data_IF_490704078220
#
_entry.id   IF_490704078220
#
_cell.length_a   1.000
_cell.length_b   1.000
_cell.length_c   1.000
_cell.angle_alpha   90.00
_cell.angle_beta   90.00
_cell.angle_gamma   90.00
#
_symmetry.space_group_name_H-M   'P 1'
#
loop_
_entity.id
_entity.type
_entity.pdbx_description
1 polymer ?
#
# COMPACT_ATOMS: atom_id res chain seq x y z
N UNK A 1 21.84 15.68 66.10
CA UNK A 1 22.45 14.40 64.80
C UNK A 1 21.37 13.82 64.82
N UNK A 2 20.96 13.42 65.98
CA UNK A 2 19.34 12.65 65.15
C UNK A 2 18.46 12.65 65.10
N UNK A 3 18.02 14.26 65.08
CA UNK A 3 16.59 14.89 64.00
C UNK A 3 17.52 14.17 62.46
N UNK A 4 18.16 14.58 62.00
CA UNK A 4 19.06 13.84 60.67
C UNK A 4 18.78 12.85 60.25
N UNK A 5 19.22 12.01 61.32
CA UNK A 5 19.15 10.39 60.78
C UNK A 5 17.68 9.69 61.03
N UNK A 6 17.14 10.57 61.89
CA UNK A 6 15.85 10.39 61.68
C UNK A 6 14.76 10.21 60.19
N UNK A 7 15.29 11.95 60.11
CA UNK A 7 14.86 11.91 58.27
C UNK A 7 15.19 11.35 57.33
N UNK A 8 16.43 10.83 57.37
CA UNK A 8 16.69 10.41 56.41
C UNK A 8 16.57 8.71 56.18
N UNK A 9 16.22 8.49 57.72
CA UNK A 9 15.37 7.44 57.69
C UNK A 9 14.19 6.59 57.39
N UNK A 10 13.57 7.59 57.22
CA UNK A 10 12.14 8.02 57.02
C UNK A 10 11.82 8.53 55.51
N UNK A 11 12.78 9.14 55.07
CA UNK A 11 13.33 9.08 53.46
C UNK A 11 13.41 7.52 52.49
N UNK A 12 14.79 7.26 53.09
CA UNK A 12 14.66 5.90 52.95
C UNK A 12 13.41 4.68 53.09
N UNK A 13 12.78 4.84 53.75
CA UNK A 13 11.73 3.95 53.72
C UNK A 13 10.77 4.45 52.93
N UNK A 14 10.67 5.17 52.79
CA UNK A 14 9.73 5.97 51.63
C UNK A 14 10.19 5.48 50.44
N UNK A 15 11.43 5.38 49.81
CA UNK A 15 11.84 4.84 48.73
C UNK A 15 12.08 3.79 48.65
N UNK A 16 12.09 2.99 49.60
CA UNK A 16 11.67 1.26 49.68
C UNK A 16 10.28 1.20 49.34
N UNK A 17 9.12 1.91 50.13
CA UNK A 17 7.51 1.44 49.62
C UNK A 17 7.73 2.58 48.14
N UNK A 18 8.24 3.09 47.37
CA UNK A 18 7.89 3.57 45.94
C UNK A 18 8.59 2.20 44.95
N UNK A 19 9.83 1.71 45.84
CA UNK A 19 10.26 0.84 44.61
C UNK A 19 9.37 -0.65 44.96
N UNK A 20 8.96 -0.83 46.20
CA UNK A 20 8.38 -1.79 46.30
C UNK A 20 6.42 -1.60 45.24
N UNK A 21 6.17 -0.72 45.57
CA UNK A 21 4.98 -0.59 44.50
C UNK A 21 5.32 0.16 42.79
N UNK A 22 6.69 -0.07 42.15
CA UNK A 22 6.71 0.25 41.46
C UNK A 22 5.94 0.44 40.03
N UNK A 23 5.42 -0.23 39.84
CA UNK A 23 4.17 -0.78 38.72
C UNK A 23 2.84 0.60 38.74
N UNK A 24 2.72 0.94 40.39
CA UNK A 24 1.79 1.95 40.47
C UNK A 24 1.91 3.59 39.96
N UNK A 25 3.74 3.99 39.92
CA UNK A 25 4.54 4.65 40.67
C UNK A 25 4.04 5.42 38.86
N UNK A 26 3.47 6.66 38.22
CA UNK A 26 3.62 7.32 37.44
C UNK A 26 4.37 8.21 36.86
N UNK A 27 4.91 9.00 38.00
CA UNK A 27 5.94 10.33 37.95
C UNK A 27 7.24 9.84 38.92
N UNK A 28 8.00 10.00 39.01
CA UNK A 28 9.43 10.20 40.50
C UNK A 28 10.42 11.08 39.63
N UNK A 29 10.46 11.72 40.50
CA UNK A 29 11.43 12.96 40.57
C UNK A 29 12.15 13.32 41.78
N UNK A 30 13.68 12.99 41.68
CA UNK A 30 14.52 12.93 42.88
C UNK A 30 15.75 13.99 42.60
N UNK A 31 16.07 14.83 43.75
CA UNK A 31 16.83 15.74 43.26
C UNK A 31 17.86 15.90 44.90
N UNK A 32 19.04 15.87 44.89
CA UNK A 32 19.96 15.53 46.16
C UNK A 32 21.11 16.35 45.71
N UNK A 33 21.48 17.07 46.77
CA UNK A 33 22.54 18.00 46.75
C UNK A 33 23.42 17.97 47.86
N UNK A 34 24.86 17.90 47.64
CA UNK A 34 25.83 18.14 49.03
C UNK A 34 26.93 19.05 49.02
N UNK A 35 26.92 19.17 50.23
CA UNK A 35 27.64 20.38 50.62
C UNK A 35 28.98 20.56 49.82
N UNK A 36 29.03 19.73 49.37
CA UNK A 36 30.29 19.65 48.09
C UNK A 36 30.47 19.95 46.79
N UNK A 37 29.00 20.25 46.40
CA UNK A 37 28.63 20.76 44.95
C UNK A 37 28.39 19.20 44.03
N UNK A 38 28.41 18.25 45.08
CA UNK A 38 27.86 16.62 43.79
C UNK A 38 26.32 16.74 44.28
N UNK A 39 25.66 16.78 42.70
CA UNK A 39 24.20 16.56 42.96
C UNK A 39 23.62 15.45 42.59
N UNK A 40 22.49 14.51 42.89
CA UNK A 40 22.57 13.52 42.22
C UNK A 40 20.95 14.02 41.62
N UNK A 41 20.58 13.51 40.60
CA UNK A 41 19.17 13.47 39.75
C UNK A 41 18.44 12.54 39.20
N UNK A 42 17.35 12.22 39.53
CA UNK A 42 16.84 11.10 39.04
C UNK A 42 15.48 11.41 38.52
N UNK A 43 14.57 11.41 37.56
CA UNK A 43 13.88 11.36 36.86
C UNK A 43 13.04 9.83 36.42
N UNK A 44 12.09 10.18 36.60
CA UNK A 44 11.24 8.85 35.70
C UNK A 44 9.66 9.14 35.73
N UNK A 45 9.54 9.32 34.32
CA UNK A 45 7.90 9.37 34.31
C UNK A 45 7.66 8.49 33.26
N UNK A 46 6.38 7.17 33.43
CA UNK A 46 5.95 6.70 32.77
C UNK A 46 5.34 6.66 31.29
N UNK A 47 4.68 7.75 31.25
CA UNK A 47 4.27 8.39 29.93
C UNK A 47 5.46 8.23 28.54
N UNK A 48 7.22 8.71 29.58
CA UNK A 48 8.14 8.76 28.33
C UNK A 48 8.85 7.31 28.80
N UNK A 49 9.00 6.46 29.52
CA UNK A 49 9.51 4.72 29.81
C UNK A 49 8.70 3.88 29.24
N UNK A 50 7.48 4.24 29.39
CA UNK A 50 6.41 3.14 28.35
C UNK A 50 6.60 3.26 26.89
N UNK A 51 7.40 2.53 25.96
CA UNK A 51 7.20 2.55 24.70
C UNK A 51 5.88 3.20 24.01
N UNK A 52 5.90 4.27 24.22
CA UNK A 52 4.33 4.59 23.08
C UNK A 52 4.72 4.33 21.71
N UNK A 53 4.51 3.04 21.56
CA UNK A 53 4.38 2.27 20.48
C UNK A 53 3.18 3.17 19.36
N UNK A 54 2.67 4.10 19.47
CA UNK A 54 1.90 4.94 19.09
C UNK A 54 1.86 4.32 17.21
N UNK A 55 0.90 3.85 17.06
CA UNK A 55 0.48 3.23 15.95
C UNK A 55 0.58 4.37 14.29
N UNK A 56 1.31 3.94 13.91
CA UNK A 56 1.60 5.20 12.66
C UNK A 56 1.24 4.94 11.41
N UNK A 57 0.00 4.41 11.16
CA UNK A 57 -0.31 4.60 9.42
C UNK A 57 0.62 5.13 8.66
N UNK A 58 0.84 4.52 7.40
CA UNK A 58 1.01 5.10 6.35
C UNK A 58 0.64 6.23 5.94
N UNK A 59 -0.70 5.48 5.80
CA UNK A 59 -2.49 6.31 5.22
C UNK A 59 -3.52 5.79 5.60
N UNK A 60 -4.96 6.53 6.44
CA UNK A 60 -5.59 5.62 6.56
C UNK A 60 -6.47 5.91 5.44
N UNK A 61 -6.63 7.17 4.99
CA UNK A 61 -7.44 7.12 3.82
C UNK A 61 -7.16 6.44 2.95
N UNK A 62 -6.09 6.32 2.17
CA UNK A 62 -5.77 5.17 1.15
C UNK A 62 -5.99 4.00 1.23
N UNK A 63 -5.51 3.47 2.68
CA UNK A 63 -6.16 2.02 3.10
C UNK A 63 -7.54 1.39 2.95
N UNK A 64 -8.28 3.01 3.52
CA UNK A 64 -9.99 2.64 3.47
C UNK A 64 -10.60 2.25 1.81
N UNK A 65 -9.45 3.61 1.01
CA UNK A 65 -10.62 3.70 -0.76
C UNK A 65 -9.67 2.11 -1.55
N UNK A 66 -8.64 1.54 -0.74
CA UNK A 66 -7.86 0.47 -1.31
C UNK A 66 -9.16 -0.43 -1.09
N UNK A 67 -9.33 -0.84 0.45
CA UNK A 67 -10.44 -1.61 0.82
C UNK A 67 -11.84 -1.82 -0.16
N UNK A 68 -12.57 -0.49 -0.24
CA UNK A 68 -13.88 -0.12 -0.70
C UNK A 68 -13.36 -0.78 -2.41
N UNK A 69 -12.21 -0.58 -3.05
CA UNK A 69 -11.85 -0.82 -4.50
C UNK A 69 -11.53 -2.38 -4.66
N UNK A 70 -11.06 -2.73 -3.97
CA UNK A 70 -10.74 -4.45 -3.97
C UNK A 70 -12.28 -5.12 -3.69
N UNK A 71 -13.55 -4.66 -2.64
CA UNK A 71 -14.39 -4.95 -2.79
C UNK A 71 -14.93 -4.72 -4.01
N UNK A 72 -15.25 -3.36 -4.86
CA UNK A 72 -15.97 -3.21 -5.96
C UNK A 72 -15.42 -4.04 -6.90
N UNK A 73 -14.31 -4.39 -6.91
CA UNK A 73 -13.66 -5.13 -7.92
C UNK A 73 -13.74 -6.96 -8.19
N UNK A 74 -14.13 -7.41 -6.17
CA UNK A 74 -14.64 -8.27 -6.60
C UNK A 74 -16.06 -8.79 -6.79
N UNK A 75 -16.68 -7.72 -6.67
CA UNK A 75 -18.28 -7.54 -6.85
C UNK A 75 -17.72 -7.52 -8.52
N UNK A 76 -17.43 -6.84 -9.22
CA UNK A 76 -17.08 -7.07 -10.92
C UNK A 76 -16.88 -8.34 -11.32
N UNK A 77 -15.93 -8.99 -10.54
CA UNK A 77 -15.00 -10.55 -10.58
C UNK A 77 -16.38 -11.49 -10.99
N UNK A 78 -17.28 -11.14 -9.77
CA UNK A 78 -17.93 -12.18 -9.50
C UNK A 78 -19.57 -12.11 -10.94
N UNK A 79 -19.59 -11.07 -10.84
CA UNK A 79 -20.49 -10.82 -11.60
C UNK A 79 -20.31 -10.84 -13.37
N UNK A 80 -19.03 -10.74 -13.67
CA UNK A 80 -18.62 -11.12 -14.70
C UNK A 80 -18.08 -12.45 -15.12
N UNK A 81 -17.72 -13.40 -14.32
CA UNK A 81 -18.00 -14.97 -13.84
C UNK A 81 -19.28 -15.53 -14.38
N UNK A 82 -20.29 -15.19 -13.85
CA UNK A 82 -21.51 -15.29 -13.93
C UNK A 82 -21.97 -15.50 -14.83
N UNK A 83 -22.02 -14.04 -15.54
CA UNK A 83 -22.51 -13.84 -16.74
C UNK A 83 -21.59 -15.02 -17.89
N UNK A 84 -20.61 -15.13 -17.63
CA UNK A 84 -19.51 -15.63 -18.69
C UNK A 84 -20.29 -17.06 -18.32
N UNK A 85 -20.03 -17.91 -17.31
CA UNK A 85 -20.82 -18.86 -17.05
C UNK A 85 -22.52 -19.23 -17.55
N UNK A 86 -23.16 -17.98 -17.68
CA UNK A 86 -24.61 -18.19 -18.10
C UNK A 86 -24.59 -18.26 -19.88
N UNK A 87 -23.55 -17.60 -20.29
CA UNK A 87 -22.93 -17.78 -21.84
C UNK A 87 -22.19 -18.80 -22.36
N UNK A 88 -21.69 -19.94 -21.64
CA UNK A 88 -20.92 -21.21 -21.55
C UNK A 88 -20.10 -20.67 -22.21
N UNK A 89 -19.42 -20.14 -21.57
CA UNK A 89 -17.83 -19.34 -22.66
C UNK A 89 -17.02 -18.52 -21.02
N UNK A 90 -15.80 -19.04 -20.91
CA UNK A 90 -14.84 -18.23 -19.93
C UNK A 90 -13.67 -17.69 -20.27
N UNK A 91 -13.56 -16.12 -19.85
CA UNK A 91 -12.32 -16.17 -20.91
C UNK A 91 -11.57 -15.81 -19.85
N UNK A 92 -10.28 -16.64 -19.34
CA UNK A 92 -9.37 -16.86 -18.62
C UNK A 92 -8.72 -15.49 -18.16
N UNK A 93 -8.23 -14.51 -19.25
CA UNK A 93 -7.47 -13.41 -18.46
C UNK A 93 -7.93 -12.40 -18.04
N UNK A 94 -9.81 -12.23 -18.41
CA UNK A 94 -10.26 -11.86 -17.58
C UNK A 94 -10.80 -11.59 -16.08
N UNK A 95 -10.33 -13.17 -15.87
CA UNK A 95 -10.97 -13.47 -14.71
C UNK A 95 -9.31 -13.36 -13.92
N UNK A 96 -8.56 -13.83 -14.26
CA UNK A 96 -7.06 -13.47 -13.60
C UNK A 96 -6.98 -12.06 -13.81
N UNK A 97 -7.64 -11.19 -14.69
CA UNK A 97 -6.89 -9.43 -14.71
C UNK A 97 -7.42 -8.96 -13.34
N UNK A 98 -9.16 -9.33 -12.91
CA UNK A 98 -10.12 -8.63 -12.14
C UNK A 98 -9.27 -9.62 -10.72
N UNK A 99 -8.70 -10.73 -10.45
CA UNK A 99 -8.21 -11.33 -9.35
C UNK A 99 -6.77 -10.74 -9.68
N UNK A 100 -5.80 -10.33 -10.09
CA UNK A 100 -4.69 -9.59 -9.68
C UNK A 100 -4.94 -7.97 -9.34
N UNK A 101 -6.30 -6.89 -10.03
CA UNK A 101 -6.54 -6.31 -9.61
C UNK A 101 -7.13 -6.57 -7.54
N UNK A 102 -7.77 -7.18 -7.63
CA UNK A 102 -7.62 -7.70 -6.32
C UNK A 102 -6.88 -7.19 -5.17
N UNK A 103 -6.42 -8.63 -5.68
CA UNK A 103 -5.07 -8.52 -5.30
C UNK A 103 -3.99 -7.28 -4.80
N UNK A 104 -3.86 -6.19 -6.38
CA UNK A 104 -3.23 -5.00 -5.75
C UNK A 104 -3.65 -3.98 -4.74
N UNK A 105 -5.21 -4.16 -4.84
CA UNK A 105 -5.78 -3.36 -3.71
C UNK A 105 -5.54 -3.90 -1.96
N UNK A 106 -5.84 -5.16 -2.04
CA UNK A 106 -5.30 -5.93 -0.71
C UNK A 106 -4.07 -5.62 -0.12
N UNK A 107 -2.46 -5.70 -1.03
CA UNK A 107 -1.70 -5.70 -0.70
C UNK A 107 -1.42 -3.96 -0.51
N UNK A 108 -1.85 -3.17 -1.32
CA UNK A 108 -2.38 -1.67 -0.99
C UNK A 108 -2.36 -1.78 0.18
N UNK A 109 -3.74 -2.06 0.28
CA UNK A 109 -4.39 -1.93 1.78
C UNK A 109 -3.29 -1.49 3.02
N UNK A 110 -3.00 -2.84 3.12
CA UNK A 110 -2.03 -3.51 3.99
C UNK A 110 -0.83 -3.13 3.83
N UNK A 111 -0.28 -2.38 2.79
CA UNK A 111 0.89 -1.44 2.88
C UNK A 111 0.14 0.11 3.41
N UNK A 112 -0.69 0.43 3.53
CA UNK A 112 -1.43 1.49 4.04
C UNK A 112 -1.40 1.63 5.41
N UNK A 113 -1.75 0.20 6.05
CA UNK A 113 -2.54 -0.13 7.40
C UNK A 113 -0.58 -0.49 8.08
N UNK A 114 0.42 -0.28 7.66
CA UNK A 114 1.84 -0.99 7.87
C UNK A 114 2.28 0.51 8.71
N UNK A 115 3.25 -0.02 9.66
CA UNK A 115 4.04 1.32 10.66
C UNK A 115 4.97 1.76 9.48
N UNK A 116 5.26 2.96 9.26
CA UNK A 116 5.97 2.94 8.43
C UNK A 116 7.76 2.86 8.53
N UNK A 117 8.05 2.53 9.54
CA UNK A 117 9.41 1.67 9.62
C UNK A 117 9.47 0.32 9.91
N UNK A 118 8.73 -0.50 9.59
CA UNK A 118 8.58 -1.77 9.30
C UNK A 118 8.96 -2.18 8.36
N UNK A 119 9.90 -3.13 7.98
CA UNK A 119 10.42 -3.71 6.46
C UNK A 119 9.22 -4.80 6.05
N UNK A 120 8.28 -5.04 6.30
CA UNK A 120 7.22 -5.69 6.08
C UNK A 120 6.26 -4.67 4.90
N UNK A 121 6.28 -3.21 5.09
CA UNK A 121 5.67 -2.32 4.39
C UNK A 121 6.82 -2.37 3.16
N UNK A 122 7.77 -2.79 2.75
CA UNK A 122 8.43 -2.32 2.07
C UNK A 122 8.21 -3.93 0.85
N UNK A 123 7.63 -5.06 1.66
CA UNK A 123 7.38 -6.44 0.90
C UNK A 123 5.89 -6.26 0.18
N UNK A 124 4.93 -5.32 1.26
CA UNK A 124 3.68 -5.30 0.46
C UNK A 124 3.71 -4.23 -1.06
N UNK A 125 4.50 -3.00 -0.13
CA UNK A 125 4.44 -2.00 -1.70
C UNK A 125 5.09 -3.00 -3.56
N UNK A 126 6.16 -3.80 -2.58
CA UNK A 126 7.15 -4.76 -4.09
C UNK A 126 5.50 -5.62 -4.57
N UNK A 127 4.96 -6.17 -3.61
CA UNK A 127 4.15 -7.30 -4.50
C UNK A 127 2.41 -6.27 -4.75
N UNK A 128 1.95 -5.38 -3.68
CA UNK A 128 1.68 -4.21 -4.97
C UNK A 128 2.17 -4.14 -6.50
N UNK A 129 2.79 -3.67 -6.61
CA UNK A 129 3.38 -3.62 -7.84
C UNK A 129 3.59 -4.43 -9.10
N UNK A 130 4.00 -5.37 -8.05
CA UNK A 130 4.14 -6.80 -9.05
C UNK A 130 2.41 -7.03 -9.59
N UNK A 131 1.55 -6.99 -8.79
CA UNK A 131 0.49 -7.64 -8.61
C UNK A 131 -0.49 -5.94 -10.07
N UNK A 132 0.42 -5.23 -10.04
CA UNK A 132 -0.26 -3.97 -10.92
C UNK A 132 0.39 -4.26 -12.31
N UNK A 133 1.54 -4.33 -12.26
CA UNK A 133 2.39 -5.29 -13.85
C UNK A 133 1.53 -6.33 -14.47
N UNK A 134 0.86 -7.09 -13.46
CA UNK A 134 0.68 -8.39 -14.26
C UNK A 134 -0.95 -7.91 -14.44
N UNK A 135 -2.08 -7.28 -13.44
CA UNK A 135 -2.99 -6.75 -13.59
C UNK A 135 -2.92 -5.94 -15.07
N UNK A 136 -2.36 -5.08 -15.42
CA UNK A 136 -2.30 -4.30 -16.33
C UNK A 136 -2.28 -5.03 -17.94
N UNK A 137 -1.38 -6.38 -17.82
CA UNK A 137 -0.80 -6.47 -18.77
C UNK A 137 -2.17 -8.32 -19.33
N UNK A 138 -2.85 -8.41 -17.96
CA UNK A 138 -3.66 -9.08 -18.12
C UNK A 138 -5.34 -8.56 -18.91
N UNK A 139 -5.36 -7.37 -18.50
CA UNK A 139 -5.90 -6.02 -18.94
C UNK A 139 -6.40 -6.41 -20.13
N UNK A 140 -4.71 -5.89 -20.88
CA UNK A 140 -4.64 -5.84 -22.25
C UNK A 140 -5.15 -7.12 -23.02
N UNK A 141 -4.71 -8.15 -22.49
CA UNK A 141 -4.97 -9.27 -23.08
C UNK A 141 -6.54 -9.57 -22.98
N UNK A 142 -7.51 -9.10 -21.80
CA UNK A 142 -8.83 -8.93 -21.81
C UNK A 142 -9.02 -8.60 -23.31
N UNK A 143 -8.59 -7.07 -23.31
CA UNK A 143 -9.13 -6.24 -24.27
C UNK A 143 -9.35 -6.49 -25.58
N UNK A 144 -7.61 -7.49 -26.11
CA UNK A 144 -7.37 -7.96 -27.33
C UNK A 144 -8.83 -8.59 -27.63
N UNK A 145 -9.02 -10.10 -26.63
CA UNK A 145 -9.74 -11.07 -26.60
C UNK A 145 -10.99 -10.42 -26.75
N UNK A 146 -11.35 -9.72 -26.50
CA UNK A 146 -12.78 -8.74 -26.75
C UNK A 146 -13.11 -8.02 -27.65
N UNK A 147 -12.67 -7.24 -27.82
CA UNK A 147 -12.52 -6.37 -29.05
C UNK A 147 -11.97 -6.45 -30.72
N UNK A 148 -10.43 -7.06 -30.29
CA UNK A 148 -10.22 -7.58 -31.46
C UNK A 148 -8.60 -8.89 -31.40
N UNK A 149 -9.28 -10.19 -31.08
CA UNK A 149 -8.50 -11.23 -31.56
C UNK A 149 -7.70 -11.42 -32.32
N UNK A 150 -7.81 -10.85 -33.45
CA UNK A 150 -6.64 -10.89 -34.85
C UNK A 150 -5.29 -10.07 -34.10
N UNK A 151 -5.51 -9.19 -33.32
CA UNK A 151 -4.34 -8.92 -32.28
C UNK A 151 -3.72 -9.52 -31.14
N UNK A 152 -3.82 -10.18 -30.70
CA UNK A 152 -3.69 -11.00 -29.50
C UNK A 152 -2.60 -11.23 -29.49
N UNK A 153 -1.76 -11.86 -30.35
CA UNK A 153 -0.35 -12.22 -30.36
C UNK A 153 0.45 -10.94 -30.15
N UNK A 154 0.11 -10.03 -31.52
CA UNK A 154 1.24 -9.04 -30.82
C UNK A 154 0.95 -8.13 -29.61
N UNK A 155 -0.13 -7.91 -29.09
CA UNK A 155 -0.46 -7.51 -27.96
C UNK A 155 0.13 -8.49 -26.87
N UNK A 156 0.11 -9.68 -26.71
CA UNK A 156 0.44 -10.24 -25.49
C UNK A 156 2.24 -10.09 -25.71
N UNK A 157 2.74 -10.32 -26.69
CA UNK A 157 4.41 -9.78 -27.30
C UNK A 157 4.48 -8.42 -26.49
N UNK A 158 4.21 -7.87 -26.67
CA UNK A 158 4.48 -6.25 -26.16
C UNK A 158 4.48 -6.01 -25.18
N UNK A 159 2.83 -6.66 -24.51
CA UNK A 159 3.12 -6.67 -22.60
C UNK A 159 4.18 -7.33 -22.60
N UNK A 160 4.11 -8.58 -22.67
CA UNK A 160 5.40 -10.06 -22.08
C UNK A 160 6.59 -8.89 -21.71
N UNK A 161 7.31 -8.17 -23.23
CA UNK A 161 8.32 -7.10 -23.20
C UNK A 161 8.52 -6.27 -22.27
N UNK A 162 7.46 -5.64 -22.22
CA UNK A 162 7.24 -4.45 -21.32
C UNK A 162 7.06 -5.05 -19.39
N UNK A 163 5.99 -5.96 -19.46
CA UNK A 163 6.28 -6.58 -17.99
C UNK A 163 7.57 -7.11 -17.59
N UNK A 164 8.51 -7.79 -18.39
CA UNK A 164 9.65 -8.37 -18.06
C UNK A 164 10.04 -7.24 -17.89
N UNK A 165 10.88 -5.88 -18.45
CA UNK A 165 11.24 -4.88 -18.39
C UNK A 165 11.13 -4.31 -16.97
N UNK A 166 9.57 -4.22 -16.56
CA UNK A 166 9.01 -3.38 -15.16
C UNK A 166 9.68 -4.26 -14.01
N UNK A 167 9.65 -5.35 -14.26
CA UNK A 167 10.23 -6.56 -13.17
C UNK A 167 11.44 -6.28 -13.03
N UNK A 168 12.30 -6.26 -14.27
CA UNK A 168 13.73 -6.17 -13.99
C UNK A 168 13.81 -5.31 -13.59
N UNK A 169 13.74 -4.19 -13.77
CA UNK A 169 14.12 -2.59 -13.29
C UNK A 169 13.08 -2.90 -11.45
N UNK A 170 12.28 -3.29 -11.04
CA UNK A 170 11.80 -3.47 -10.09
C UNK A 170 12.35 -4.45 -9.03
N UNK A 171 13.10 -5.26 -9.45
CA UNK A 171 14.16 -5.84 -8.79
C UNK A 171 15.80 -5.36 -8.53
N UNK A 172 16.06 -4.04 -9.63
CA UNK A 172 17.24 -3.41 -9.32
C UNK A 172 17.73 -2.96 -7.79
N UNK A 173 16.52 -2.58 -6.81
CA UNK A 173 16.57 -2.01 -5.87
C UNK A 173 17.43 -0.78 -5.80
N UNK A 174 17.65 -0.15 -6.84
CA UNK A 174 18.11 1.31 -7.24
C UNK A 174 16.72 2.07 -7.36
N UNK A 175 16.88 3.49 -7.02
CA UNK A 175 15.88 4.43 -6.68
C UNK A 175 15.80 4.65 -8.60
N UNK A 176 17.00 4.49 -9.33
CA UNK A 176 16.17 4.84 -10.87
C UNK A 176 16.38 3.27 -11.39
N UNK A 177 16.51 2.44 -10.79
CA UNK A 177 15.43 1.21 -11.30
C UNK A 177 14.34 1.32 -10.96
N UNK A 178 13.93 1.83 -9.67
CA UNK A 178 12.13 1.63 -9.47
C UNK A 178 11.32 2.95 -10.00
N UNK A 179 12.22 4.05 -10.59
CA UNK A 179 11.71 4.90 -11.59
C UNK A 179 11.03 4.20 -12.96
N UNK A 180 12.30 3.60 -13.15
CA UNK A 180 12.23 3.03 -14.67
C UNK A 180 11.48 1.64 -15.09
N UNK A 181 10.95 0.83 -13.86
CA UNK A 181 9.96 0.68 -13.79
C UNK A 181 8.87 0.67 -13.66
N UNK A 182 8.24 2.24 -13.17
CA UNK A 182 7.20 2.66 -13.03
C UNK A 182 7.07 3.49 -14.35
N UNK A 183 7.80 4.22 -15.10
CA UNK A 183 7.60 4.80 -16.08
C UNK A 183 7.13 3.78 -17.39
N UNK A 184 7.58 2.32 -17.46
CA UNK A 184 7.57 1.25 -18.41
C UNK A 184 5.91 0.82 -18.01
N UNK A 185 5.85 0.67 -16.56
CA UNK A 185 4.62 0.15 -16.22
C UNK A 185 3.48 1.16 -17.01
N UNK A 186 3.72 2.49 -16.46
CA UNK A 186 2.87 3.43 -17.14
C UNK A 186 2.92 3.30 -18.48
N UNK A 187 3.67 2.56 -19.51
CA UNK A 187 3.39 3.29 -20.66
C UNK A 187 2.38 1.15 -21.10
N UNK A 188 2.34 0.34 -20.26
CA UNK A 188 1.69 -1.01 -20.51
C UNK A 188 0.33 -1.00 -20.67
N UNK A 189 -1.06 0.43 -20.64
CA UNK A 189 -1.85 0.43 -20.57
C UNK A 189 -2.29 0.57 -22.29
N UNK A 190 -1.11 1.35 -22.89
CA UNK A 190 -1.15 1.69 -24.00
C UNK A 190 -0.94 0.60 -25.21
N UNK A 191 -0.80 -0.87 -24.99
CA UNK A 191 -0.68 -1.65 -25.68
C UNK A 191 -2.15 -1.86 -26.01
N UNK A 192 -3.25 -2.12 -25.13
CA UNK A 192 -4.46 -2.14 -25.68
C UNK A 192 -5.24 -1.29 -26.46
N UNK A 193 -4.37 -0.43 -27.11
CA UNK A 193 -5.08 0.85 -27.74
C UNK A 193 -5.09 0.01 -29.10
N UNK A 194 -4.10 -1.18 -29.20
CA UNK A 194 -3.63 -1.85 -30.94
C UNK A 194 -4.90 -2.51 -31.42
N UNK A 195 -5.72 -2.94 -29.95
CA UNK A 195 -6.94 -3.56 -30.82
C UNK A 195 -7.86 -2.56 -31.26
N UNK A 196 -8.24 -1.41 -30.57
CA UNK A 196 -8.73 0.00 -31.08
C UNK A 196 -8.94 0.76 -30.22
N UNK A 197 -8.82 2.18 -31.01
CA UNK A 197 -9.13 3.32 -30.54
C UNK A 197 -10.46 4.15 -30.36
N UNK A 198 -11.04 3.83 -29.34
CA UNK A 198 -12.25 4.26 -29.02
C UNK A 198 -11.80 6.04 -28.04
N UNK A 199 -12.99 6.71 -27.62
CA UNK A 199 -12.60 7.65 -26.59
C UNK A 199 -12.79 7.00 -25.34
N UNK A 200 -13.43 5.99 -25.24
CA UNK A 200 -13.61 5.42 -23.76
C UNK A 200 -12.06 4.32 -23.49
N UNK A 201 -11.74 3.49 -24.71
CA UNK A 201 -10.37 2.76 -24.73
C UNK A 201 -9.31 3.84 -24.78
N UNK A 202 -9.37 4.92 -24.65
CA UNK A 202 -8.13 6.06 -24.45
C UNK A 202 -8.27 6.80 -22.74
N UNK A 203 -9.77 6.94 -22.84
CA UNK A 203 -9.95 7.27 -21.28
C UNK A 203 -9.75 6.19 -20.28
N UNK A 204 -9.58 4.91 -20.64
CA UNK A 204 -9.42 3.40 -19.74
C UNK A 204 -7.90 3.85 -19.35
N UNK A 205 -7.41 3.65 -20.67
CA UNK A 205 -5.77 3.60 -21.01
C UNK A 205 -4.89 4.95 -20.06
N UNK A 206 -5.31 5.94 -20.20
CA UNK A 206 -5.34 7.23 -19.42
C UNK A 206 -5.68 6.99 -18.33
N UNK A 207 -6.39 6.81 -17.43
CA UNK A 207 -6.43 6.29 -15.78
C UNK A 207 -5.90 5.65 -15.69
N UNK A 208 -5.06 4.32 -16.27
CA UNK A 208 -4.54 3.32 -15.93
C UNK A 208 -2.68 3.91 -15.90
N UNK A 209 -2.84 4.91 -16.82
CA UNK A 209 -1.38 4.89 -16.98
C UNK A 209 -1.46 6.40 -15.62
N UNK A 210 -2.19 7.15 -15.31
CA UNK A 210 -2.33 8.06 -14.03
C UNK A 210 -1.90 7.59 -12.85
N UNK A 211 -2.48 5.91 -12.65
CA UNK A 211 -2.16 5.47 -11.49
C UNK A 211 -0.45 4.96 -11.26
N UNK A 212 0.19 4.83 -12.11
CA UNK A 212 1.51 4.80 -12.14
C UNK A 212 2.51 5.92 -12.39
N UNK A 213 2.15 6.76 -13.01
CA UNK A 213 2.47 7.98 -13.05
C UNK A 213 2.81 9.01 -11.80
N UNK A 214 1.31 8.95 -11.34
CA UNK A 214 1.07 9.46 -10.08
C UNK A 214 2.12 9.23 -9.02
N UNK A 215 2.19 7.85 -8.80
CA UNK A 215 3.77 6.88 -7.92
C UNK A 215 4.96 7.75 -8.35
N UNK A 216 5.20 7.68 -9.28
CA UNK A 216 6.49 8.80 -9.92
C UNK A 216 6.41 9.72 -9.07
N UNK A 217 5.97 11.16 -9.54
CA UNK A 217 5.72 12.33 -9.18
C UNK A 217 5.61 12.52 -7.66
N UNK A 218 4.73 11.73 -7.06
CA UNK A 218 4.19 11.75 -5.40
C UNK A 218 5.58 11.59 -4.82
N UNK A 219 6.03 13.08 -4.23
CA UNK A 219 6.81 12.94 -2.84
C UNK A 219 6.24 11.76 -1.67
N UNK A 220 7.23 11.28 -0.92
CA UNK A 220 7.52 10.11 -0.08
C UNK A 220 6.62 10.93 1.12
N UNK A 221 6.34 11.78 1.29
CA UNK A 221 5.63 13.05 2.57
C UNK A 221 4.65 13.39 2.40
N UNK A 222 3.94 12.94 1.02
CA UNK A 222 2.75 13.73 0.90
C UNK A 222 1.72 12.65 0.85
N UNK A 223 0.30 13.69 1.56
CA UNK A 223 -0.58 12.52 2.91
C UNK A 223 -1.53 11.90 1.93
N UNK A 224 -1.68 12.95 0.31
CA UNK A 224 -2.66 12.11 -0.03
C UNK A 224 -1.81 11.09 -1.09
N UNK A 225 -1.46 10.37 -1.33
CA UNK A 225 -1.07 9.08 -2.68
C UNK A 225 -2.18 8.68 -2.98
N UNK A 226 -3.11 9.36 -3.39
CA UNK A 226 -4.85 8.65 -3.87
C UNK A 226 -4.66 7.82 -5.53
N UNK A 227 -3.02 7.13 -5.85
CA UNK A 227 -3.20 6.50 -7.16
C UNK A 227 -4.29 5.85 -7.29
N UNK A 228 -4.66 4.99 -6.03
CA UNK A 228 -5.62 3.74 -6.38
C UNK A 228 -6.87 4.22 -7.06
N UNK A 229 -7.11 5.53 -6.81
CA UNK A 229 -8.43 5.97 -7.46
C UNK A 229 -9.07 5.90 -8.93
N UNK A 230 -7.48 6.68 -9.72
CA UNK A 230 -7.14 6.32 -10.97
C UNK A 230 -7.67 4.74 -11.52
N UNK A 231 -7.05 3.77 -10.52
CA UNK A 231 -6.87 2.32 -10.88
C UNK A 231 -8.67 2.07 -10.61
N UNK A 232 -9.00 2.42 -9.69
CA UNK A 232 -10.70 2.06 -9.49
C UNK A 232 -11.60 2.48 -10.52
N UNK A 233 -11.37 4.10 -11.02
CA UNK A 233 -12.43 4.68 -12.28
C UNK A 233 -11.50 3.87 -13.63
N UNK A 234 -10.17 3.59 -13.62
CA UNK A 234 -10.10 3.07 -14.98
C UNK A 234 -10.55 1.53 -14.91
N UNK A 235 -10.80 0.68 -14.04
CA UNK A 235 -11.24 -0.48 -13.67
C UNK A 235 -12.89 0.03 -14.55
N UNK A 236 -13.54 0.56 -12.93
CA UNK A 236 -15.25 1.20 -13.80
C UNK A 236 -15.28 1.20 -15.14
N UNK A 237 -14.39 1.99 -15.72
CA UNK A 237 -14.14 1.69 -17.19
C UNK A 237 -14.34 1.27 -18.07
N UNK A 238 -13.54 0.40 -17.64
CA UNK A 238 -13.24 -0.81 -18.54
C UNK A 238 -14.56 -2.07 -18.45
N UNK A 239 -14.95 -2.39 -17.03
CA UNK A 239 -16.24 -3.12 -16.98
C UNK A 239 -17.42 -2.43 -17.91
N UNK A 240 -17.90 -1.04 -17.91
CA UNK A 240 -18.75 -0.43 -18.15
C UNK A 240 -18.60 -1.31 -20.02
N UNK A 241 -17.26 -0.81 -20.75
CA UNK A 241 -17.17 -1.71 -22.15
C UNK A 241 -17.07 -2.50 -22.56
N UNK A 242 -16.49 -3.32 -21.04
CA UNK A 242 -16.79 -5.16 -21.45
C UNK A 242 -19.01 -5.16 -21.22
N UNK A 243 -19.67 -4.55 -20.20
CA UNK A 243 -20.76 -4.80 -20.03
C UNK A 243 -21.32 -4.59 -21.44
N UNK A 244 -21.01 -3.39 -22.43
CA UNK A 244 -21.38 -3.50 -23.78
C UNK A 244 -21.63 -4.89 -24.90
N UNK A 245 -19.97 -5.53 -24.59
CA UNK A 245 -19.91 -6.69 -25.41
C UNK A 245 -20.28 -7.50 -24.98
N UNK A 246 -20.65 -7.99 -23.63
CA UNK A 246 -21.36 -9.10 -23.25
C UNK A 246 -22.57 -9.30 -22.62
N UNK A 247 -23.59 -8.12 -24.06
CA UNK A 247 -25.02 -8.34 -23.38
C UNK A 247 -25.20 -9.26 -24.75
#
# INVERSE_FOLDING_TARGET
MDDLQNVFSNFKTQVQEIATHAEQVQKLTFKAELKNGTAFHFNYNADTFAPQKNYHPISIFNGILDIVSASVCTWLLVSFTLRMQRADYIVLDLVLAFSSMVAVFVFSALYHFMHREKRSSLVFANLKEISKILSLALINLSVAAFFDSSKLQVIQSLSLVLVALSLLFLLGRTELSLRVSLVVTAILPFVSLISGMSLESSIRVLLFCLWSVVALVSKTESRMRTTSLFALVGLLSLAFQLTEVMI
#
